data_IF_558237416624
#
_entry.id   IF_558237416624
#
_cell.length_a   1.000
_cell.length_b   1.000
_cell.length_c   1.000
_cell.angle_alpha   90.00
_cell.angle_beta   90.00
_cell.angle_gamma   90.00
#
_symmetry.space_group_name_H-M   'P 1'
#
loop_
_entity.id
_entity.type
_entity.pdbx_description
1 polymer ?
#
# COMPACT_ATOMS: atom_id res chain seq x y z
N UNK A 1 24.16 -1.60 5.12
CA UNK A 1 22.58 -1.52 5.80
C UNK A 1 21.51 -2.49 4.64
N UNK A 2 21.36 -3.30 4.59
CA UNK A 2 20.36 -4.01 3.88
C UNK A 2 19.26 -2.95 3.08
N UNK A 3 19.31 -2.66 1.66
CA UNK A 3 18.16 -1.81 0.99
C UNK A 3 17.18 -2.44 1.12
N UNK A 4 15.46 -2.03 1.47
CA UNK A 4 14.37 -2.35 2.22
C UNK A 4 13.60 -2.26 0.87
N UNK A 5 12.70 -3.10 0.52
CA UNK A 5 11.90 -3.03 -0.92
C UNK A 5 10.62 -2.01 -0.09
N UNK A 6 9.84 -1.75 -0.53
CA UNK A 6 8.98 -0.63 -0.05
C UNK A 6 7.79 -0.93 -0.73
N UNK A 7 6.43 -1.12 0.39
CA UNK A 7 4.80 -0.85 -0.15
C UNK A 7 4.53 0.32 0.75
N UNK A 8 3.02 0.82 -0.44
CA UNK A 8 2.89 1.50 -0.37
C UNK A 8 1.19 1.33 0.28
N UNK A 9 0.19 1.63 1.40
CA UNK A 9 -0.49 1.62 2.01
C UNK A 9 -1.99 1.73 0.41
N UNK A 10 -3.09 1.32 0.90
CA UNK A 10 -3.86 2.67 -0.26
C UNK A 10 -4.37 3.83 -0.18
N UNK A 11 -4.24 4.27 1.49
CA UNK A 11 -4.05 5.07 2.27
C UNK A 11 -3.25 6.34 1.41
N UNK A 12 -2.11 5.62 1.43
CA UNK A 12 -0.77 6.52 0.92
C UNK A 12 -0.89 6.48 -0.37
N UNK A 13 -1.25 5.33 -1.81
CA UNK A 13 -1.75 5.69 -3.35
C UNK A 13 -2.58 7.19 -2.83
N UNK A 14 -3.38 6.68 -2.00
CA UNK A 14 -5.10 7.95 -2.82
C UNK A 14 -4.15 9.39 -2.20
N UNK A 15 -3.44 9.43 -1.41
CA UNK A 15 -2.99 10.84 -0.72
C UNK A 15 -2.03 11.17 -1.38
N UNK A 16 -1.00 10.55 -2.71
CA UNK A 16 -0.29 10.71 -3.45
C UNK A 16 -0.84 10.94 -4.41
N UNK A 17 -1.93 10.19 -5.15
CA UNK A 17 -2.97 10.46 -6.49
C UNK A 17 -3.14 12.16 -6.39
N UNK A 18 -3.73 12.19 -5.29
CA UNK A 18 -4.47 13.61 -4.94
C UNK A 18 -3.77 14.69 -4.29
N UNK A 19 -2.90 14.91 -4.38
CA UNK A 19 -1.71 15.72 -4.38
C UNK A 19 -2.20 16.21 -2.93
N UNK A 20 -2.23 15.36 -1.46
CA UNK A 20 -2.54 15.56 -0.68
C UNK A 20 -1.01 16.03 -0.03
N UNK A 21 -1.44 16.40 1.61
CA UNK A 21 -0.67 17.34 2.00
C UNK A 21 0.69 16.28 2.44
N UNK A 22 0.70 14.95 2.66
CA UNK A 22 1.67 14.10 3.09
C UNK A 22 2.27 13.27 1.21
N UNK A 23 1.40 13.70 0.26
CA UNK A 23 1.86 13.32 -1.12
C UNK A 23 3.41 13.10 -1.51
N UNK A 24 4.54 14.47 -0.61
CA UNK A 24 5.61 14.44 -0.93
C UNK A 24 6.57 13.19 -0.09
N UNK A 25 6.17 12.91 0.68
CA UNK A 25 6.54 11.67 1.66
C UNK A 25 6.43 10.47 0.98
N UNK A 26 5.45 10.01 0.10
CA UNK A 26 5.03 9.04 -0.90
C UNK A 26 6.23 9.49 -2.33
N UNK A 27 6.03 10.40 -2.64
CA UNK A 27 6.61 10.63 -4.11
C UNK A 27 8.69 10.40 -3.95
N UNK A 28 8.84 10.43 -2.34
CA UNK A 28 9.90 10.03 -2.19
C UNK A 28 10.20 8.69 -2.05
N UNK A 29 9.28 7.81 -1.72
CA UNK A 29 9.48 6.60 -1.68
C UNK A 29 9.47 5.55 -3.22
N UNK A 30 8.55 6.77 -3.91
CA UNK A 30 8.43 6.24 -5.65
C UNK A 30 9.38 6.06 -6.41
N UNK A 31 10.41 7.30 -5.65
CA UNK A 31 12.09 7.42 -6.66
C UNK A 31 12.99 6.12 -6.32
N UNK A 32 12.66 5.13 -5.43
CA UNK A 32 13.13 4.29 -5.66
C UNK A 32 13.01 2.89 -6.77
N UNK A 33 14.22 2.32 -7.36
CA UNK A 33 13.79 1.21 -8.34
C UNK A 33 12.26 0.36 -8.58
N UNK A 34 11.81 0.55 -9.49
CA UNK A 34 10.40 -0.16 -10.10
C UNK A 34 10.38 -1.44 -9.52
N UNK A 35 11.20 -2.03 -9.76
CA UNK A 35 11.51 -3.50 -8.85
C UNK A 35 11.40 -3.45 -7.24
N UNK A 36 11.42 -2.45 -6.68
CA UNK A 36 11.39 -2.60 -5.27
C UNK A 36 10.21 -2.06 -4.88
N UNK A 37 9.14 -1.53 -5.54
CA UNK A 37 8.08 -0.94 -5.17
C UNK A 37 7.40 -2.18 -5.30
N UNK A 38 6.39 -2.52 -4.20
CA UNK A 38 5.39 -3.87 -4.30
C UNK A 38 4.28 -3.33 -3.71
N UNK A 39 3.68 -3.44 -4.93
CA UNK A 39 2.11 -3.76 -5.02
C UNK A 39 1.17 -4.71 -4.86
N UNK A 40 0.07 -4.35 -3.24
CA UNK A 40 -0.60 -5.82 -3.48
C UNK A 40 -1.61 -5.58 -3.83
N UNK A 41 -2.16 -6.64 -4.29
CA UNK A 41 -3.51 -6.65 -5.58
C UNK A 41 -4.72 -5.94 -5.00
N UNK A 42 -4.80 -5.83 -3.44
CA UNK A 42 -6.00 -5.74 -2.43
C UNK A 42 -5.88 -3.58 -2.88
N UNK A 43 -4.42 -3.39 -2.87
CA UNK A 43 -4.65 -2.05 -3.24
C UNK A 43 -5.15 -1.42 -4.43
N UNK A 44 -4.65 -2.17 -5.73
CA UNK A 44 -5.42 -1.97 -6.81
C UNK A 44 -6.91 -1.79 -6.36
N UNK A 45 -7.34 -2.71 -6.28
CA UNK A 45 -9.02 -2.65 -5.74
C UNK A 45 -9.09 -1.51 -4.94
N UNK A 46 -8.74 -1.24 -3.81
CA UNK A 46 -9.14 0.09 -3.17
C UNK A 46 -8.54 1.25 -3.93
N UNK A 47 -7.71 1.09 -4.10
CA UNK A 47 -7.23 2.57 -5.21
C UNK A 47 -8.47 3.06 -6.53
N UNK A 48 -8.07 2.20 -6.63
CA UNK A 48 -9.56 1.89 -8.63
C UNK A 48 -10.98 2.57 -8.06
N UNK A 49 -11.42 1.80 -6.74
CA UNK A 49 -12.99 2.42 -6.31
C UNK A 49 -12.64 3.43 -5.50
N UNK A 50 -11.83 3.86 -5.01
CA UNK A 50 -11.70 5.31 -4.54
C UNK A 50 -11.49 6.67 -5.60
N UNK A 51 -10.71 6.19 -6.55
CA UNK A 51 -10.66 7.26 -7.49
C UNK A 51 -11.44 7.36 -8.36
N UNK A 52 -12.31 6.26 -8.73
CA UNK A 52 -13.58 6.13 -9.60
C UNK A 52 -14.46 7.23 -8.98
N UNK A 53 -14.53 6.75 -7.26
CA UNK A 53 -15.70 7.53 -6.81
C UNK A 53 -15.53 9.43 -6.79
N UNK A 54 -14.24 9.46 -6.56
CA UNK A 54 -14.02 10.93 -6.11
C UNK A 54 -13.19 11.91 -7.53
N UNK A 55 -13.08 11.09 -8.57
CA UNK A 55 -12.27 11.72 -9.88
C UNK A 55 -13.09 11.13 -10.70
N UNK A 56 -13.08 9.71 -11.24
CA UNK A 56 -13.30 9.13 -12.48
C UNK A 56 -13.31 7.90 -13.31
N UNK A 57 -13.97 7.22 -14.00
CA UNK A 57 -13.36 5.76 -14.25
C UNK A 57 -12.34 5.95 -14.83
N UNK A 58 -12.10 6.88 -15.85
CA UNK A 58 -11.13 7.09 -16.62
C UNK A 58 -9.89 6.89 -15.88
N UNK A 59 -10.38 8.11 -14.97
CA UNK A 59 -8.56 8.19 -14.03
C UNK A 59 -8.06 7.15 -13.27
N UNK A 60 -9.67 6.54 -12.51
CA UNK A 60 -9.27 5.18 -11.50
C UNK A 60 -8.69 3.81 -12.49
N UNK A 61 -8.52 4.04 -13.48
CA UNK A 61 -8.05 2.64 -15.11
C UNK A 61 -6.65 3.00 -15.36
N UNK A 62 -6.44 4.99 -15.48
CA UNK A 62 -4.82 5.29 -16.20
C UNK A 62 -4.09 5.46 -15.12
N UNK A 63 -4.56 5.16 -13.47
CA UNK A 63 -4.04 5.27 -11.84
C UNK A 63 -3.16 3.93 -12.17
N UNK A 64 -4.52 3.06 -11.67
CA UNK A 64 -4.64 1.85 -11.29
C UNK A 64 -3.29 0.88 -12.72
N UNK A 65 -3.37 1.14 -13.70
CA UNK A 65 -2.47 0.70 -15.06
C UNK A 65 -0.71 1.20 -14.22
N UNK A 66 -0.77 2.32 -14.29
CA UNK A 66 0.25 3.25 -13.56
C UNK A 66 0.98 2.27 -12.45
N UNK A 67 0.22 1.64 -11.63
CA UNK A 67 0.89 0.98 -10.01
C UNK A 67 0.89 -0.45 -10.24
N UNK A 68 0.46 -0.88 -12.02
CA UNK A 68 0.94 -2.17 -12.20
C UNK A 68 2.68 -2.63 -13.16
N UNK A 69 2.98 -1.41 -13.54
CA UNK A 69 4.39 -1.11 -13.91
C UNK A 69 5.35 -1.41 -12.90
N UNK A 70 5.23 -1.48 -11.34
CA UNK A 70 6.11 -1.78 -10.40
C UNK A 70 5.73 -3.24 -9.83
N UNK A 71 6.44 -4.05 -8.77
CA UNK A 71 6.23 -5.73 -9.09
C UNK A 71 5.11 -5.69 -8.24
N UNK A 72 3.85 -6.31 -8.64
CA UNK A 72 2.48 -6.93 -8.36
C UNK A 72 2.80 -8.24 -7.60
N UNK A 73 1.96 -8.20 -6.10
CA UNK A 73 2.37 -9.07 -5.60
C UNK A 73 0.78 -9.46 -5.46
N UNK A 74 0.25 -10.96 -5.96
CA UNK A 74 -0.46 -11.14 -6.37
C UNK A 74 -1.31 -12.10 -5.00
N UNK A 75 -2.20 -11.64 -4.87
CA UNK A 75 -2.94 -12.15 -3.59
C UNK A 75 -2.90 -13.89 -3.86
N UNK A 76 -2.15 -14.70 -3.59
CA UNK A 76 -1.96 -16.31 -3.45
C UNK A 76 -2.74 -16.63 -2.36
N UNK A 77 -3.25 -18.02 -2.46
CA UNK A 77 -3.96 -18.82 -1.26
C UNK A 77 -2.81 -18.76 -0.15
N UNK A 78 -1.74 -18.35 -0.24
CA UNK A 78 -0.49 -18.43 0.65
C UNK A 78 -0.62 -17.36 1.59
N UNK A 79 -0.56 -16.24 0.75
CA UNK A 79 -0.30 -14.70 1.07
C UNK A 79 -1.83 -14.97 1.98
N UNK A 80 -3.03 -15.53 1.85
CA UNK A 80 -4.17 -15.04 2.40
C UNK A 80 -4.43 -15.85 3.06
N UNK A 81 -3.45 -17.50 3.47
CA UNK A 81 -3.76 -17.65 5.03
C UNK A 81 -2.59 -17.04 5.72
N UNK A 82 -1.76 -16.29 5.41
CA UNK A 82 -0.41 -15.39 6.26
C UNK A 82 -0.99 -14.20 6.53
N UNK A 83 -2.29 -13.53 5.85
CA UNK A 83 -3.08 -12.28 6.11
C UNK A 83 -4.00 -12.72 6.91
N UNK A 84 -4.94 -14.09 7.05
CA UNK A 84 -5.33 -14.53 8.23
C UNK A 84 -4.96 -14.17 9.67
N UNK A 85 -3.95 -15.00 9.77
CA UNK A 85 -3.53 -15.53 10.69
C UNK A 85 -2.52 -13.85 11.54
N UNK A 86 -2.12 -12.76 10.30
CA UNK A 86 -1.62 -11.37 11.05
C UNK A 86 -2.91 -10.76 11.43
N UNK A 87 -4.26 -11.05 10.60
CA UNK A 87 -5.65 -10.16 10.99
C UNK A 87 -5.87 -10.55 12.49
N UNK A 88 -6.11 -12.13 12.65
CA UNK A 88 -6.03 -12.26 14.04
C UNK A 88 -4.95 -11.52 14.92
N UNK A 89 -3.83 -11.64 15.02
CA UNK A 89 -2.63 -11.63 15.59
C UNK A 89 -2.56 -9.79 15.81
N UNK A 90 -2.82 -9.27 15.17
CA UNK A 90 -2.74 -7.43 15.00
C UNK A 90 -4.11 -6.58 15.30
N UNK A 91 -5.58 -7.65 14.93
CA UNK A 91 -6.93 -6.89 14.83
C UNK A 91 -6.57 -6.01 13.77
N UNK A 92 -5.99 -6.33 12.64
CA UNK A 92 -6.30 -5.88 11.58
C UNK A 92 -7.44 -5.90 10.39
N UNK A 93 -7.99 -5.33 9.71
CA UNK A 93 -8.75 -5.87 8.84
C UNK A 93 -8.43 -6.62 7.93
N UNK A 94 -9.14 -7.27 6.77
CA UNK A 94 -8.66 -8.19 6.05
C UNK A 94 -7.49 -7.47 4.46
N UNK A 95 -8.16 -6.13 4.70
CA UNK A 95 -7.32 -5.56 3.50
C UNK A 95 -5.84 -5.37 4.30
N UNK A 96 -5.90 -4.92 5.36
CA UNK A 96 -5.03 -4.29 5.78
C UNK A 96 -3.70 -5.48 6.18
N UNK A 97 -4.45 -6.71 6.51
CA UNK A 97 -4.00 -7.64 6.83
C UNK A 97 -3.12 -8.41 5.70
N UNK A 98 -3.78 -8.45 4.39
CA UNK A 98 -3.30 -8.81 3.02
C UNK A 98 -1.94 -8.04 2.84
N UNK A 99 -2.24 -6.43 2.88
CA UNK A 99 -0.82 -5.37 2.93
C UNK A 99 0.17 -5.28 3.92
N UNK A 100 0.03 -6.17 4.90
CA UNK A 100 0.97 -6.25 5.91
C UNK A 100 1.47 -7.28 6.06
N UNK A 101 0.95 -8.46 5.28
CA UNK A 101 1.72 -9.64 4.74
C UNK A 101 2.39 -9.85 3.53
N UNK A 102 1.84 -8.98 3.09
CA UNK A 102 2.84 -8.53 1.43
C UNK A 102 3.81 -7.77 1.98
N UNK A 103 3.92 -7.07 2.65
CA UNK A 103 5.37 -5.78 3.24
C UNK A 103 5.85 -7.11 4.19
N UNK A 104 5.86 -8.06 4.84
CA UNK A 104 6.52 -8.94 5.70
C UNK A 104 7.21 -9.59 4.97
N UNK A 105 6.99 -10.12 3.47
CA UNK A 105 7.13 -11.25 2.71
C UNK A 105 8.22 -11.06 1.97
N UNK A 106 7.88 -9.86 1.60
CA UNK A 106 8.98 -8.61 0.48
C UNK A 106 9.65 -8.13 1.47
N UNK A 107 10.02 -8.33 2.89
CA UNK A 107 10.73 -7.14 3.81
C UNK A 107 11.49 -6.00 3.24
N UNK A 108 9.80 -4.85 3.54
CA UNK A 108 9.65 -3.93 3.28
C UNK A 108 9.17 -3.19 4.12
N UNK A 109 9.44 -1.70 3.83
CA UNK A 109 8.83 -0.65 5.03
C UNK A 109 7.54 -0.51 4.44
N UNK A 110 6.05 -0.28 5.18
CA UNK A 110 4.51 0.04 4.81
C UNK A 110 5.02 1.60 5.25
N UNK A 111 4.77 2.34 3.78
CA UNK A 111 4.36 3.38 4.42
C UNK A 111 2.56 3.56 4.29
N UNK A 112 2.17 4.20 5.13
CA UNK A 112 0.88 4.67 5.57
C UNK A 112 0.36 5.69 6.16
N UNK A 113 -1.13 6.17 6.00
CA UNK A 113 -2.09 7.50 6.56
C UNK A 113 -2.86 6.74 7.64
N UNK A 114 -3.26 5.30 7.71
CA UNK A 114 -4.07 4.71 8.38
C UNK A 114 -3.21 4.02 9.91
N UNK A 115 -3.94 4.85 11.16
CA UNK A 115 -3.53 4.69 12.11
C UNK A 115 -3.34 3.27 12.85
N UNK A 116 -4.33 2.11 12.22
CA UNK A 116 -4.24 0.92 12.66
C UNK A 116 -2.87 -0.17 12.70
N UNK A 117 -1.83 0.96 11.53
CA UNK A 117 -0.88 0.04 11.31
C UNK A 117 0.32 0.94 12.57
N UNK A 118 0.06 1.88 12.89
CA UNK A 118 1.12 2.47 13.17
C UNK A 118 1.60 1.91 14.20
N UNK A 119 1.83 1.01 15.07
CA UNK A 119 2.55 -0.23 16.38
C UNK A 119 2.86 -0.72 15.87
N UNK A 120 3.40 -1.75 14.29
CA UNK A 120 3.57 -2.38 13.75
C UNK A 120 5.10 -2.65 13.30
N UNK A 121 5.86 -3.95 13.01
CA UNK A 121 6.91 -3.67 12.96
C UNK A 121 7.24 -3.04 11.57
N UNK A 122 8.71 -2.19 11.22
CA UNK A 122 9.09 -2.17 9.53
C UNK A 122 7.58 -1.16 9.32
N UNK A 123 6.73 -0.44 9.92
CA UNK A 123 6.08 0.70 9.27
C UNK A 123 6.32 1.98 9.45
N UNK A 124 6.30 2.51 8.50
CA UNK A 124 6.09 4.17 8.61
C UNK A 124 4.26 4.63 8.37
N UNK A 125 4.20 5.36 9.52
CA UNK A 125 3.12 6.00 9.45
C UNK A 125 3.53 7.61 9.46
N UNK A 126 2.76 8.17 8.39
CA UNK A 126 2.21 9.42 8.00
C UNK A 126 1.17 9.93 8.73
N UNK A 127 0.81 10.54 9.80
CA UNK A 127 -0.39 11.49 10.11
C UNK A 127 -1.30 12.27 9.26
N UNK A 128 -2.18 12.15 8.82
CA UNK A 128 -3.04 13.15 7.98
C UNK A 128 -3.08 14.33 8.39
N UNK A 129 -2.59 15.32 7.59
CA UNK A 129 -2.59 16.42 8.04
C UNK A 129 -3.99 16.90 7.69
N UNK A 130 -5.03 17.77 8.34
CA UNK A 130 -6.18 18.62 7.71
C UNK A 130 -5.79 19.31 6.88
#
# INVERSE_FOLDING_TARGET
MSVRNVVLDSSAWIEYILDGPNAGEYAKALQAPAERIIVPTVCIFEVYRSIERIVSVKEALAVTMSMQTFTVDILSEGRAREAAMISRTHALSTADAVIYATALAHNADLLTQDADFMKLPSVRYFKRSR
#
